data_IF_177255757393
#
_entry.id   IF_177255757393
#
_cell.length_a   1.000
_cell.length_b   1.000
_cell.length_c   1.000
_cell.angle_alpha   90.00
_cell.angle_beta   90.00
_cell.angle_gamma   90.00
#
_symmetry.space_group_name_H-M   'P 1'
#
loop_
_entity.id
_entity.type
_entity.pdbx_description
1 polymer ?
#
# COMPACT_ATOMS: atom_id res chain seq x y z
N UNK A 1 14.32 12.78 4.88
CA UNK A 1 13.39 12.19 4.51
C UNK A 1 13.56 10.79 3.55
N UNK A 2 13.18 9.78 4.30
CA UNK A 2 12.61 8.88 3.18
C UNK A 2 11.23 8.69 2.66
N UNK A 3 11.12 8.10 1.72
CA UNK A 3 9.52 7.38 1.42
C UNK A 3 8.65 6.96 2.65
N UNK A 4 7.65 7.88 2.15
CA UNK A 4 6.68 7.40 3.49
C UNK A 4 6.16 5.67 2.69
N UNK A 5 5.58 4.87 3.83
CA UNK A 5 5.39 3.02 3.36
C UNK A 5 4.60 3.29 2.13
N UNK A 6 3.16 4.09 2.31
CA UNK A 6 2.33 4.38 1.70
C UNK A 6 3.03 4.12 -0.15
N UNK A 7 3.24 5.25 -0.34
CA UNK A 7 3.87 5.22 -1.87
C UNK A 7 4.93 4.43 -1.63
N UNK A 8 5.97 3.85 -1.24
CA UNK A 8 6.90 2.42 -1.44
C UNK A 8 6.03 1.52 -1.86
N UNK A 9 5.21 0.95 -0.81
CA UNK A 9 4.50 0.02 -1.07
C UNK A 9 4.10 -0.36 -2.59
N UNK A 10 3.07 1.09 -2.92
CA UNK A 10 2.14 1.56 -4.29
C UNK A 10 3.02 1.19 -5.57
N UNK A 11 4.37 1.89 -5.64
CA UNK A 11 5.37 2.17 -6.61
C UNK A 11 5.98 0.53 -6.75
N UNK A 12 6.42 -0.09 -5.74
CA UNK A 12 7.08 -1.05 -5.71
C UNK A 12 5.83 -2.06 -6.71
N UNK A 13 4.83 -2.16 -5.85
CA UNK A 13 3.97 -3.13 -6.67
C UNK A 13 3.14 -3.08 -7.39
N UNK A 14 2.97 -1.62 -7.64
CA UNK A 14 2.53 -1.62 -9.27
C UNK A 14 3.74 -2.01 -10.51
N UNK A 15 4.41 -1.34 -10.04
CA UNK A 15 6.13 -2.00 -10.77
C UNK A 15 6.42 -3.00 -10.71
N UNK A 16 6.30 -4.11 -10.17
CA UNK A 16 6.52 -5.49 -10.39
C UNK A 16 5.07 -6.49 -11.38
N UNK A 17 4.09 -6.04 -10.96
CA UNK A 17 3.19 -6.06 -11.69
C UNK A 17 3.15 -6.16 -13.43
N UNK A 18 3.61 -4.29 -13.69
CA UNK A 18 3.96 -4.44 -15.14
C UNK A 18 4.78 -5.34 -15.31
N UNK A 19 6.13 -5.47 -14.61
CA UNK A 19 7.16 -6.01 -15.56
C UNK A 19 7.35 -7.20 -15.04
N UNK A 20 6.54 -7.90 -13.86
CA UNK A 20 7.00 -9.79 -13.77
C UNK A 20 5.71 -10.18 -14.76
N UNK A 21 4.49 -9.39 -14.13
CA UNK A 21 3.17 -10.29 -14.32
C UNK A 21 2.21 -9.54 -15.75
N UNK A 22 3.16 -8.61 -16.75
CA UNK A 22 2.30 -7.69 -17.92
C UNK A 22 0.88 -7.39 -17.60
N UNK A 23 0.62 -7.18 -16.31
CA UNK A 23 -0.38 -6.26 -15.78
C UNK A 23 -0.22 -4.98 -15.54
N UNK A 24 -0.82 -4.52 -16.19
CA UNK A 24 -1.16 -2.81 -16.50
C UNK A 24 -1.69 -2.59 -14.75
N UNK A 25 -0.76 -1.86 -14.64
CA UNK A 25 -1.08 -1.44 -12.85
C UNK A 25 -0.28 0.07 -12.49
N UNK A 26 -1.42 1.38 -11.76
CA UNK A 26 -0.80 2.08 -11.26
C UNK A 26 -0.86 1.94 -9.89
N UNK A 27 0.18 3.03 -9.64
CA UNK A 27 0.08 3.62 -8.13
C UNK A 27 -0.97 4.85 -8.16
N UNK A 28 -2.28 4.47 -7.23
CA UNK A 28 -3.04 5.71 -7.02
C UNK A 28 -2.85 5.88 -5.35
N UNK A 29 -3.22 7.54 -5.71
CA UNK A 29 -3.02 8.02 -4.14
C UNK A 29 -4.89 8.54 -3.99
N UNK A 30 -5.04 9.06 -2.49
CA UNK A 30 -6.18 9.77 -2.42
C UNK A 30 -6.88 9.25 -0.96
N UNK A 31 -7.83 9.53 -0.49
CA UNK A 31 -8.59 8.78 0.35
C UNK A 31 -9.34 7.34 0.36
N UNK A 32 -8.88 7.01 1.04
CA UNK A 32 -9.25 5.18 1.65
C UNK A 32 -10.13 4.89 2.64
N UNK A 33 -11.01 4.07 2.64
CA UNK A 33 -11.86 3.83 3.73
C UNK A 33 -12.37 1.70 3.61
N UNK A 34 -11.47 1.03 4.81
CA UNK A 34 -12.04 0.07 4.75
C UNK A 34 -12.97 -0.27 6.31
N UNK A 35 -13.82 -1.17 5.87
CA UNK A 35 -14.58 -2.07 8.09
C UNK A 35 -13.83 -2.88 7.98
N UNK A 36 -13.03 -2.94 9.10
CA UNK A 36 -11.84 -4.02 9.80
C UNK A 36 -12.89 -4.81 10.60
N UNK A 37 -14.53 -4.90 10.74
CA UNK A 37 -15.08 -5.09 11.79
C UNK A 37 -16.34 -5.60 11.73
N UNK A 38 -17.07 -6.61 11.68
CA UNK A 38 -18.54 -7.00 11.56
C UNK A 38 -19.54 -5.78 12.38
N UNK A 39 -18.89 -5.79 13.14
CA UNK A 39 -19.38 -4.80 13.75
C UNK A 39 -19.36 -3.31 13.49
N UNK A 40 -19.70 -2.36 12.22
CA UNK A 40 -19.05 -1.93 11.36
C UNK A 40 -18.27 -0.74 11.70
N UNK A 41 -16.73 -1.24 12.11
CA UNK A 41 -15.88 -0.21 13.02
C UNK A 41 -14.98 -0.04 11.47
N UNK A 42 -14.81 1.35 11.19
CA UNK A 42 -13.94 1.41 9.58
C UNK A 42 -12.43 2.33 10.21
N UNK A 43 -11.62 1.90 9.21
CA UNK A 43 -10.56 2.46 9.73
C UNK A 43 -10.60 3.43 7.75
N UNK A 44 -9.87 4.82 8.61
CA UNK A 44 -9.68 5.70 7.21
C UNK A 44 -8.78 6.56 7.38
N UNK A 45 -8.40 6.69 6.15
CA UNK A 45 -7.26 7.40 5.57
C UNK A 45 -7.75 8.69 4.83
N UNK A 46 -7.22 10.01 5.58
CA UNK A 46 -8.05 11.26 5.31
C UNK A 46 -8.90 11.59 6.53
N UNK A 47 -9.27 13.45 6.46
CA UNK A 47 -9.64 14.14 7.40
C UNK A 47 -11.26 14.11 6.91
N UNK A 48 -11.99 14.19 8.26
CA UNK A 48 -12.94 14.41 8.24
C UNK A 48 -13.14 15.98 8.49
N UNK A 49 -13.81 16.82 7.82
CA UNK A 49 -14.08 18.39 8.19
C UNK A 49 -15.76 18.40 8.38
N UNK A 50 -16.10 17.48 8.91
CA UNK A 50 -17.78 18.20 9.53
C UNK A 50 -18.41 17.07 8.06
N UNK A 51 -18.20 15.98 7.83
CA UNK A 51 -18.62 15.53 6.95
C UNK A 51 -18.08 15.51 5.34
N UNK A 52 -17.28 16.39 5.07
CA UNK A 52 -16.29 17.08 3.80
C UNK A 52 -15.06 15.83 4.31
N UNK A 53 -14.94 15.06 3.23
CA UNK A 53 -13.63 14.28 3.64
C UNK A 53 -12.72 14.90 2.44
N UNK A 54 -10.99 15.11 3.19
CA UNK A 54 -10.30 15.76 2.78
C UNK A 54 -8.63 14.82 2.60
N UNK A 55 -8.36 15.14 1.62
CA UNK A 55 -6.56 14.03 1.68
C UNK A 55 -5.46 15.24 1.02
N UNK A 56 -4.41 15.16 1.59
CA UNK A 56 -3.43 15.61 0.77
C UNK A 56 -1.77 14.96 1.73
N UNK A 57 -1.29 16.34 1.57
CA UNK A 57 0.42 15.34 1.91
C UNK A 57 0.48 14.88 3.16
N UNK A 58 -0.99 15.26 3.49
CA UNK A 58 -0.70 14.41 5.74
C UNK A 58 -1.70 13.81 5.92
N UNK A 59 -2.28 13.13 4.71
CA UNK A 59 -3.87 12.90 5.30
C UNK A 59 -4.20 11.69 4.18
N UNK A 60 -3.45 11.13 3.43
CA UNK A 60 -3.52 10.43 1.84
C UNK A 60 -3.10 8.68 2.07
N UNK A 61 -3.62 7.81 1.62
CA UNK A 61 -3.10 6.39 1.21
C UNK A 61 -3.07 6.57 0.07
N UNK A 62 -2.10 4.97 -0.50
CA UNK A 62 -1.65 4.75 -1.89
C UNK A 62 -1.96 3.51 -1.76
N UNK A 63 -2.60 2.93 -3.03
CA UNK A 63 -2.90 1.62 -3.18
C UNK A 63 -2.50 1.41 -4.66
N UNK A 64 -2.51 0.55 -5.53
CA UNK A 64 -2.43 -0.30 -6.74
C UNK A 64 -3.28 -0.71 -7.25
N UNK A 65 -4.11 0.17 -8.37
CA UNK A 65 -5.18 -0.01 -9.31
C UNK A 65 -4.89 -1.15 -10.61
N UNK A 66 -5.46 -1.73 -11.33
CA UNK A 66 -5.25 -2.13 -12.17
C UNK A 66 -6.73 -2.21 -13.24
N UNK A 67 -6.63 -2.96 -13.98
CA UNK A 67 -8.08 -2.53 -14.59
C UNK A 67 -9.55 -2.98 -13.87
N UNK A 68 -9.36 -4.10 -12.91
CA UNK A 68 -10.31 -4.93 -12.53
C UNK A 68 -10.22 -4.81 -10.74
N UNK A 69 -8.90 -4.29 -10.12
CA UNK A 69 -8.95 -4.47 -8.99
C UNK A 69 -8.06 -3.16 -8.37
N UNK A 70 -8.35 -3.21 -7.14
CA UNK A 70 -8.12 -2.40 -6.01
C UNK A 70 -6.66 -3.44 -5.37
N UNK A 71 -5.78 -3.02 -4.76
CA UNK A 71 -4.31 -4.16 -4.07
C UNK A 71 -3.77 -3.10 -2.95
N UNK A 72 -3.97 -3.43 -2.26
CA UNK A 72 -3.08 -2.66 -1.28
C UNK A 72 -1.84 -3.72 -0.51
N UNK A 73 -0.59 -3.43 -0.80
CA UNK A 73 0.77 -4.09 -0.43
C UNK A 73 1.02 -3.72 0.91
N UNK A 74 0.51 -2.53 1.65
CA UNK A 74 0.38 -2.03 2.91
C UNK A 74 -0.54 -2.79 3.75
N UNK A 75 -2.12 -3.56 3.44
CA UNK A 75 -2.64 -4.18 4.15
C UNK A 75 -2.11 -4.76 5.31
N UNK A 76 -1.26 -5.93 5.00
CA UNK A 76 -0.36 -6.91 6.14
C UNK A 76 0.33 -5.98 7.65
N UNK A 77 0.38 -4.60 7.16
CA UNK A 77 0.86 -3.69 8.33
C UNK A 77 0.46 -2.50 8.19
N UNK A 78 -1.24 -3.12 8.87
CA UNK A 78 -1.98 -1.79 9.21
C UNK A 78 -2.03 -1.83 10.73
N UNK A 79 -1.69 -2.96 11.32
CA UNK A 79 -1.64 -3.16 12.87
C UNK A 79 -0.63 -2.47 13.54
N UNK A 80 0.31 -2.26 12.60
CA UNK A 80 1.55 -1.13 12.78
C UNK A 80 1.27 0.24 12.52
N UNK A 81 0.58 0.14 11.58
CA UNK A 81 0.09 1.86 10.97
C UNK A 81 -0.97 2.68 11.98
N UNK A 82 -1.73 1.99 12.33
CA UNK A 82 -3.11 2.07 13.27
C UNK A 82 -2.70 2.16 14.52
N UNK A 83 -1.75 1.03 14.84
CA UNK A 83 -1.34 1.13 16.66
C UNK A 83 -1.34 2.61 17.32
N UNK A 84 -0.77 3.36 16.96
CA UNK A 84 -1.06 4.29 17.87
C UNK A 84 -2.39 5.45 17.99
N UNK A 85 -2.86 5.24 16.83
CA UNK A 85 -4.12 6.27 16.22
C UNK A 85 -5.63 5.32 16.78
N UNK A 86 -5.63 4.05 16.66
CA UNK A 86 -6.64 3.36 17.25
C UNK A 86 -6.01 2.09 17.79
N UNK A 87 -6.01 2.81 19.24
CA UNK A 87 -4.93 1.18 20.24
C UNK A 87 -5.52 0.55 20.38
N UNK A 88 -7.10 0.26 20.45
CA UNK A 88 -8.56 -0.44 21.16
C UNK A 88 -8.77 -1.69 20.03
N UNK A 89 -8.21 -1.14 18.65
CA UNK A 89 -8.82 -2.18 17.23
C UNK A 89 -7.66 -2.73 17.06
N UNK A 90 -7.88 -4.17 17.41
CA UNK A 90 -6.88 -5.31 16.95
C UNK A 90 -7.10 -5.20 15.25
N UNK A 91 -6.29 -5.08 14.32
CA UNK A 91 -6.14 -5.70 13.05
C UNK A 91 -5.45 -6.95 12.39
N UNK A 92 -6.31 -7.81 12.05
CA UNK A 92 -5.26 -8.70 11.50
C UNK A 92 -4.21 -8.42 10.07
N UNK A 93 -3.35 -9.35 10.32
CA UNK A 93 -2.81 -9.45 9.00
C UNK A 93 -3.18 -9.77 7.98
N UNK A 94 -4.24 -8.95 6.80
CA UNK A 94 -4.51 -9.76 5.82
C UNK A 94 -4.32 -9.25 4.30
N UNK A 95 -4.09 -9.84 3.22
CA UNK A 95 -4.31 -9.44 1.82
C UNK A 95 -5.26 -8.31 1.88
N UNK A 96 -5.25 -7.46 1.27
CA UNK A 96 -5.86 -6.53 0.47
C UNK A 96 -6.06 -6.87 -1.35
N UNK A 97 -6.83 -7.29 -1.74
CA UNK A 97 -6.90 -7.34 -3.01
C UNK A 97 -8.66 -7.62 -3.37
N UNK A 98 -9.14 -6.80 -3.87
CA UNK A 98 -11.04 -6.75 -4.30
C UNK A 98 -10.89 -6.01 -5.89
N UNK A 99 -11.72 -6.35 -6.28
CA UNK A 99 -12.19 -6.22 -7.82
C UNK A 99 -12.51 -4.33 -7.35
N UNK A 100 -12.86 -3.69 -8.40
CA UNK A 100 -13.16 -2.76 -8.65
C UNK A 100 -14.47 -2.67 -8.31
N UNK A 101 -15.32 -3.27 -8.72
CA UNK A 101 -17.01 -3.62 -9.07
C UNK A 101 -17.46 -3.37 -7.38
N UNK A 102 -16.68 -3.81 -6.52
CA UNK A 102 -17.19 -4.32 -5.33
C UNK A 102 -16.87 -3.17 -4.37
N UNK A 103 -16.55 -1.66 -4.82
CA UNK A 103 -16.24 -0.22 -4.28
C UNK A 103 -17.51 -0.19 -3.77
N UNK A 104 -17.73 0.72 -2.81
CA UNK A 104 -18.60 0.94 -2.45
C UNK A 104 -19.24 2.64 -2.52
N UNK A 105 -20.05 2.69 -2.94
CA UNK A 105 -20.68 4.07 -3.18
C UNK A 105 -20.77 5.08 -1.76
N UNK A 106 -21.41 4.78 -0.84
CA UNK A 106 -21.37 5.52 0.45
C UNK A 106 -20.50 4.77 0.96
N UNK A 107 -19.96 6.03 2.33
CA UNK A 107 -19.38 5.42 3.79
C UNK A 107 -20.32 4.57 4.74
N UNK A 108 -21.98 5.18 4.10
CA UNK A 108 -23.07 4.55 5.38
C UNK A 108 -23.00 2.57 4.68
N UNK A 109 -22.61 2.26 3.14
CA UNK A 109 -22.71 1.05 2.94
C UNK A 109 -21.24 0.30 3.14
N UNK A 110 -20.34 0.22 4.19
CA UNK A 110 -19.28 -0.22 4.83
C UNK A 110 -20.00 -1.35 5.63
N UNK A 111 -20.69 -2.16 5.81
CA UNK A 111 -21.35 -3.11 6.67
C UNK A 111 -20.80 -4.22 7.07
N UNK A 112 -19.55 -4.90 6.25
CA UNK A 112 -19.03 -6.21 6.18
C UNK A 112 -17.81 -6.06 6.49
N UNK A 113 -17.26 -6.97 7.02
CA UNK A 113 -15.51 -6.96 7.07
C UNK A 113 -15.37 -6.77 5.19
N UNK A 114 -14.14 -6.14 5.15
CA UNK A 114 -13.91 -6.39 3.67
C UNK A 114 -14.41 -5.06 3.08
N UNK A 115 -15.68 -4.74 3.54
CA UNK A 115 -16.43 -3.83 2.57
C UNK A 115 -14.84 -2.22 2.40
N UNK A 116 -15.51 -1.73 1.48
CA UNK A 116 -14.22 -0.67 1.08
C UNK A 116 -14.61 0.59 0.27
N UNK A 117 -14.08 1.59 0.13
CA UNK A 117 -14.07 2.74 -0.63
C UNK A 117 -13.20 3.42 -1.14
N UNK A 118 -12.99 3.76 -2.02
CA UNK A 118 -11.41 4.21 -2.86
C UNK A 118 -11.76 5.99 -3.41
N UNK A 119 -11.35 6.80 -3.02
CA UNK A 119 -11.16 8.40 -3.49
C UNK A 119 -10.13 9.06 -4.22
N UNK A 120 -10.19 7.82 -5.22
CA UNK A 120 -8.98 8.17 -6.12
C UNK A 120 -8.33 9.85 -6.33
N UNK A 121 -7.78 10.06 -6.31
CA UNK A 121 -6.87 11.97 -6.82
C UNK A 121 -5.45 11.66 -7.63
N UNK A 122 -5.58 11.64 -8.90
CA UNK A 122 -5.18 11.78 -9.88
C UNK A 122 -3.53 12.72 -10.07
N UNK A 123 -4.29 13.63 -9.68
CA UNK A 123 -2.94 15.20 -9.62
C UNK A 123 -2.31 14.93 -8.55
N UNK A 124 -3.11 14.51 -7.33
CA UNK A 124 -1.98 13.87 -6.06
C UNK A 124 -0.74 12.53 -6.36
N UNK A 125 -2.02 11.80 -6.82
CA UNK A 125 -0.80 10.45 -7.60
C UNK A 125 0.50 10.71 -8.26
N UNK A 126 -0.23 11.42 -9.04
CA UNK A 126 1.09 12.61 -9.97
C UNK A 126 2.02 13.00 -9.48
N UNK A 127 2.10 14.16 -8.58
CA UNK A 127 3.23 14.33 -7.67
C UNK A 127 3.88 13.43 -6.98
N UNK A 128 3.28 12.87 -5.82
CA UNK A 128 3.62 11.77 -5.40
C UNK A 128 4.66 11.00 -6.44
N UNK A 129 4.15 9.91 -7.26
CA UNK A 129 4.70 9.34 -8.06
C UNK A 129 6.11 10.17 -9.00
N UNK A 130 6.04 11.12 -8.73
CA UNK A 130 7.23 12.15 -9.81
C UNK A 130 7.99 12.20 -8.30
N UNK A 131 7.44 12.85 -7.39
CA UNK A 131 8.46 13.27 -5.85
C UNK A 131 9.10 11.40 -5.70
N UNK A 132 8.72 10.67 -5.52
CA UNK A 132 9.59 9.63 -5.51
C UNK A 132 10.36 8.92 -6.16
N UNK A 133 10.51 9.45 -7.52
CA UNK A 133 11.11 8.76 -8.88
C UNK A 133 12.25 9.83 -8.72
N UNK A 134 11.83 11.34 -8.69
CA UNK A 134 12.91 12.11 -8.76
C UNK A 134 13.90 11.51 -7.99
N UNK A 135 14.14 11.31 -6.98
CA UNK A 135 15.27 10.81 -5.87
C UNK A 135 15.59 9.53 -6.46
N UNK A 136 16.88 9.50 -6.61
CA UNK A 136 18.17 8.34 -7.26
C UNK A 136 17.93 7.45 -6.05
N UNK A 137 17.98 7.41 -4.32
CA UNK A 137 17.57 6.46 -3.31
C UNK A 137 16.66 5.49 -3.97
N UNK A 138 15.46 6.27 -4.00
CA UNK A 138 14.14 5.55 -4.30
C UNK A 138 14.60 4.79 -5.36
N UNK A 139 14.45 5.21 -6.49
CA UNK A 139 15.39 4.15 -7.58
C UNK A 139 15.72 3.08 -7.11
N UNK A 140 16.77 3.46 -6.36
CA UNK A 140 17.79 2.09 -6.12
C UNK A 140 17.02 1.56 -5.45
N UNK A 141 16.01 1.52 -4.52
CA UNK A 141 15.22 1.14 -3.40
C UNK A 141 14.39 -0.05 -4.42
N UNK A 142 13.57 0.32 -5.22
CA UNK A 142 13.17 0.33 -6.29
C UNK A 142 13.96 -1.04 -7.35
N UNK A 143 15.26 -0.81 -7.63
CA UNK A 143 15.92 -1.91 -8.33
C UNK A 143 16.17 -3.19 -7.22
N UNK A 144 16.30 -2.72 -6.19
CA UNK A 144 16.60 -3.57 -4.94
C UNK A 144 15.66 -4.74 -4.58
N UNK A 145 14.54 -3.92 -3.81
CA UNK A 145 12.93 -4.75 -4.05
C UNK A 145 13.12 -5.51 -5.34
N UNK A 146 13.06 -5.25 -6.83
CA UNK A 146 12.81 -6.17 -8.00
C UNK A 146 13.79 -7.37 -7.39
N UNK A 147 15.22 -7.07 -7.62
CA UNK A 147 16.19 -7.88 -7.51
C UNK A 147 15.66 -8.94 -6.25
N UNK A 148 15.39 -8.71 -4.74
CA UNK A 148 14.46 -9.56 -4.10
C UNK A 148 13.23 -10.37 -4.20
N UNK A 149 12.96 -9.62 -5.14
CA UNK A 149 11.75 -10.08 -5.52
C UNK A 149 11.68 -11.29 -6.02
N UNK A 150 12.70 -10.50 -7.26
CA UNK A 150 13.22 -12.26 -8.35
C UNK A 150 12.55 -12.42 -9.39
N UNK A 151 12.07 -13.32 -9.06
CA UNK A 151 11.12 -14.06 -10.43
C UNK A 151 9.81 -14.50 -10.21
N UNK A 152 8.94 -14.54 -10.75
CA UNK A 152 7.25 -15.21 -10.53
C UNK A 152 7.39 -16.37 -9.76
N UNK A 153 7.94 -17.50 -10.58
CA UNK A 153 7.92 -18.75 -10.02
C UNK A 153 9.14 -19.17 -9.04
N UNK A 154 9.91 -18.36 -8.44
CA UNK A 154 11.30 -18.86 -7.67
C UNK A 154 10.86 -18.29 -6.23
N UNK A 155 11.82 -19.26 -5.34
CA UNK A 155 11.27 -19.25 -4.09
C UNK A 155 12.26 -17.55 -3.81
N UNK A 156 11.80 -16.58 -3.11
CA UNK A 156 12.26 -15.42 -2.52
C UNK A 156 13.38 -15.95 -1.84
N UNK A 157 14.26 -15.00 -1.99
CA UNK A 157 15.76 -15.24 -0.98
C UNK A 157 15.64 -14.57 0.53
N UNK A 158 15.70 -15.65 1.73
CA UNK A 158 15.76 -15.15 2.98
C UNK A 158 16.69 -14.12 3.04
N UNK A 159 17.10 -13.76 2.60
CA UNK A 159 18.09 -12.69 2.91
C UNK A 159 18.99 -11.89 1.45
N UNK A 160 19.12 -10.68 1.33
CA UNK A 160 19.78 -10.14 0.45
C UNK A 160 21.08 -9.08 1.71
N UNK A 161 22.14 -8.40 0.55
CA UNK A 161 22.80 -7.42 0.82
C UNK A 161 22.72 -6.49 0.25
N UNK A 162 22.71 -5.65 0.38
CA UNK A 162 22.75 -4.23 0.00
C UNK A 162 23.98 -3.36 -0.11
N UNK A 163 24.85 -3.31 -1.11
CA UNK A 163 25.69 -2.13 -0.83
C UNK A 163 25.46 -0.77 -1.07
N UNK A 164 25.83 0.44 -0.19
CA UNK A 164 26.36 1.53 -0.66
C UNK A 164 27.42 2.56 -1.13
N UNK A 165 27.24 3.56 -1.87
CA UNK A 165 27.95 4.39 -2.49
C UNK A 165 29.39 4.97 -1.69
N UNK A 166 29.53 5.01 0.00
CA UNK A 166 30.53 4.40 0.79
C UNK A 166 31.43 3.22 0.86
N UNK A 167 30.69 2.10 0.63
CA UNK A 167 31.10 0.82 0.80
C UNK A 167 30.58 -0.03 1.93
N UNK A 168 29.23 0.70 2.79
CA UNK A 168 28.64 -0.01 3.50
C UNK A 168 27.94 -1.14 3.01
N UNK A 169 27.96 -2.26 3.33
CA UNK A 169 26.74 -3.37 3.27
C UNK A 169 26.06 -3.32 3.98
N UNK A 170 25.09 -3.06 3.89
CA UNK A 170 24.08 -3.83 4.78
C UNK A 170 23.52 -5.54 4.32
N UNK A 171 23.00 -6.15 5.41
CA UNK A 171 22.49 -7.32 5.36
C UNK A 171 20.72 -7.01 5.70
N UNK A 172 19.62 -7.84 4.80
CA UNK A 172 18.72 -7.36 4.46
C UNK A 172 17.92 -8.45 4.93
N UNK A 173 16.94 -9.07 5.86
CA UNK A 173 16.09 -10.49 6.03
C UNK A 173 15.00 -10.08 6.18
N UNK A 174 14.16 -11.32 5.52
CA UNK A 174 12.62 -11.22 5.52
C UNK A 174 12.18 -10.99 6.49
N UNK A 175 11.61 -10.38 6.90
CA UNK A 175 10.77 -10.31 8.28
C UNK A 175 9.56 -11.72 8.62
N UNK A 176 9.40 -11.77 9.77
CA UNK A 176 8.58 -13.56 10.03
C UNK A 176 7.44 -13.15 9.76
N UNK A 177 7.17 -11.51 9.43
CA UNK A 177 5.33 -11.48 9.11
C UNK A 177 5.27 -12.02 8.01
N UNK A 178 3.60 -12.47 8.17
CA UNK A 178 3.24 -13.38 7.02
C UNK A 178 1.63 -13.23 7.14
N UNK A 179 0.89 -12.67 5.98
CA UNK A 179 -0.27 -12.46 6.02
C UNK A 179 -1.13 -13.09 5.99
N UNK A 180 -2.15 -13.39 6.57
CA UNK A 180 -2.90 -15.03 6.78
C UNK A 180 -4.33 -14.48 6.56
N UNK A 181 -5.31 -15.20 5.25
CA UNK A 181 -6.30 -14.53 4.65
C UNK A 181 -6.91 -13.30 4.14
N UNK A 182 -7.55 -12.74 3.31
CA UNK A 182 -7.77 -11.76 2.67
C UNK A 182 -9.19 -11.18 3.39
N UNK A 183 -8.78 -9.58 3.23
CA UNK A 183 -10.13 -8.94 3.34
C UNK A 183 -11.28 -9.25 2.88
#
# INVERSE_FOLDING_TARGET
MHADPHTFFSIVGSYLLNKHYGIAATAVAGGFALCVDDAPKCIFYGKDEGGKFSWGNDGFHMWVQTKDHVIDFMAPIYAESFAIAQPDVVLPRKMFQKRLEDDKQSLDDLQATGDYMVFPDPDLSEELIDHFLSRPINTDLLGIAEAWFGSRRGKQRPTISMGSNDGIVRHLTLPPTIARGAW
#
